data_IF_270888630876
#
_entry.id   IF_270888630876
#
_cell.length_a   1.000
_cell.length_b   1.000
_cell.length_c   1.000
_cell.angle_alpha   90.00
_cell.angle_beta   90.00
_cell.angle_gamma   90.00
#
_symmetry.space_group_name_H-M   'P 1'
#
loop_
_entity.id
_entity.type
_entity.pdbx_description
1 polymer ?
#
# COMPACT_ATOMS: atom_id res chain seq x y z
N UNK A 1 -38.79 28.40 -14.39
CA UNK A 1 -37.29 27.81 -14.63
C UNK A 1 -36.70 27.71 -13.12
N UNK A 2 -37.15 26.97 -12.55
CA UNK A 2 -36.44 26.76 -11.15
C UNK A 2 -34.80 26.42 -11.40
N UNK A 3 -33.91 26.89 -11.51
CA UNK A 3 -32.27 26.18 -11.48
C UNK A 3 -32.29 24.99 -10.67
N UNK A 4 -31.57 24.23 -11.31
CA UNK A 4 -31.08 23.11 -10.12
C UNK A 4 -29.63 23.59 -9.44
N UNK A 5 -30.14 23.26 -7.74
CA UNK A 5 -28.63 23.14 -7.20
C UNK A 5 -27.10 22.71 -8.02
N UNK A 6 -26.08 23.39 -7.70
CA UNK A 6 -25.20 22.81 -8.61
C UNK A 6 -24.41 22.15 -7.50
N UNK A 7 -24.63 20.37 -7.40
CA UNK A 7 -23.58 19.83 -6.55
C UNK A 7 -22.72 20.02 -7.03
N UNK A 8 -21.92 20.76 -6.34
CA UNK A 8 -20.41 21.35 -5.53
C UNK A 8 -20.37 19.98 -5.51
N UNK A 9 -18.65 19.33 -6.17
CA UNK A 9 -18.45 18.11 -6.55
C UNK A 9 -17.65 17.95 -5.04
N UNK A 10 -18.18 17.44 -3.70
CA UNK A 10 -17.59 16.90 -2.52
C UNK A 10 -16.66 15.80 -3.47
N UNK A 11 -15.80 14.85 -2.61
CA UNK A 11 -15.01 14.47 -3.15
C UNK A 11 -15.55 12.81 -2.55
N UNK A 12 -15.82 11.95 -3.42
CA UNK A 12 -16.88 10.80 -3.20
C UNK A 12 -15.56 10.21 -2.30
N UNK A 13 -16.72 9.35 -1.08
CA UNK A 13 -16.57 9.21 -0.16
C UNK A 13 -15.31 8.11 0.04
N UNK A 14 -14.94 7.19 -1.27
CA UNK A 14 -14.13 5.83 -1.14
C UNK A 14 -12.35 6.33 -1.11
N UNK A 15 -12.36 7.75 -1.57
CA UNK A 15 -11.35 8.65 -1.54
C UNK A 15 -10.32 8.76 0.44
N UNK A 16 -11.16 8.68 1.41
CA UNK A 16 -11.48 8.82 2.74
C UNK A 16 -10.78 7.02 3.49
N UNK A 17 -11.23 6.18 2.74
CA UNK A 17 -10.76 5.00 2.93
C UNK A 17 -9.55 4.41 2.20
N UNK A 18 -9.48 4.94 1.07
CA UNK A 18 -7.75 5.28 0.20
C UNK A 18 -6.53 5.11 1.41
N UNK A 19 -7.39 6.25 1.85
CA UNK A 19 -5.36 7.08 2.56
C UNK A 19 -5.31 5.66 3.82
N UNK A 20 -6.01 5.65 4.45
CA UNK A 20 -5.68 4.32 5.70
C UNK A 20 -5.13 3.06 5.11
N UNK A 21 -5.87 2.69 4.25
CA UNK A 21 -4.89 1.52 3.13
C UNK A 21 -4.13 1.81 2.79
N UNK A 22 -3.33 2.47 2.29
CA UNK A 22 -2.76 3.15 1.60
C UNK A 22 -1.06 3.53 3.04
N UNK A 23 -1.69 3.76 4.15
CA UNK A 23 -1.01 3.67 5.16
C UNK A 23 0.03 2.38 5.33
N UNK A 24 -0.92 0.95 4.97
CA UNK A 24 0.18 -0.22 5.26
C UNK A 24 1.53 -0.06 4.52
N UNK A 25 1.38 -0.41 3.21
CA UNK A 25 2.70 -0.31 2.35
C UNK A 25 3.70 0.56 2.57
N UNK A 26 3.46 1.96 2.93
CA UNK A 26 4.44 2.80 3.43
C UNK A 26 5.02 2.03 4.83
N UNK A 27 4.01 1.57 6.13
CA UNK A 27 4.25 1.04 7.18
C UNK A 27 5.04 -0.51 7.18
N UNK A 28 4.53 -1.06 6.30
CA UNK A 28 5.70 -2.54 5.98
C UNK A 28 7.02 -2.24 5.19
N UNK A 29 7.17 -1.68 4.81
CA UNK A 29 8.29 -1.27 3.69
C UNK A 29 9.10 -0.05 5.25
N UNK A 30 8.68 0.33 5.94
CA UNK A 30 9.02 1.09 6.74
C UNK A 30 9.59 -0.11 8.26
N UNK A 31 8.63 -1.21 8.62
CA UNK A 31 9.21 -1.89 9.64
C UNK A 31 10.02 -2.83 8.96
N UNK A 32 9.89 -3.36 7.80
CA UNK A 32 11.10 -4.19 7.29
C UNK A 32 12.51 -3.24 7.14
N UNK A 33 12.43 -2.29 6.79
CA UNK A 33 14.01 -1.50 7.35
C UNK A 33 14.28 -1.47 8.74
N UNK A 34 13.17 -1.53 9.53
CA UNK A 34 13.55 -0.73 10.93
C UNK A 34 14.03 -2.65 11.59
N UNK A 35 13.59 -3.66 11.13
CA UNK A 35 13.20 -4.58 11.67
C UNK A 35 14.87 -5.76 11.35
N UNK A 36 15.75 -5.20 10.14
CA UNK A 36 16.74 -4.98 9.91
C UNK A 36 17.80 -4.08 9.21
N UNK A 37 18.08 -3.31 9.98
CA UNK A 37 19.19 -2.41 9.38
C UNK A 37 20.19 -2.23 7.97
N UNK A 38 20.49 -3.76 7.97
CA UNK A 38 21.46 -4.30 6.99
C UNK A 38 20.51 -4.40 5.56
N UNK A 39 19.60 -4.24 5.37
CA UNK A 39 18.86 -4.80 3.87
C UNK A 39 18.01 -3.63 4.14
N UNK A 40 18.32 -3.40 2.37
CA UNK A 40 18.14 -2.28 1.59
C UNK A 40 16.36 -2.25 0.82
N UNK A 41 15.75 -1.28 1.15
CA UNK A 41 14.48 -1.49 1.03
C UNK A 41 14.05 -0.32 0.53
N UNK A 42 12.78 -0.73 -0.72
CA UNK A 42 12.35 0.11 -1.78
C UNK A 42 10.95 0.24 -1.53
N UNK A 43 10.25 1.54 -1.78
CA UNK A 43 8.45 1.23 -1.80
C UNK A 43 8.56 2.31 -3.04
N UNK A 44 7.46 1.16 -3.68
CA UNK A 44 7.32 1.95 -5.31
C UNK A 44 5.73 2.12 -5.01
N UNK A 45 4.94 3.31 -5.17
CA UNK A 45 3.72 3.85 -6.06
C UNK A 45 3.13 3.17 -7.13
N UNK A 46 2.83 2.30 -7.19
CA UNK A 46 2.01 1.89 -8.57
C UNK A 46 0.48 2.35 -8.29
N UNK A 47 -0.08 3.30 -7.54
CA UNK A 47 -1.26 3.44 -7.82
C UNK A 47 -1.84 5.36 -8.52
N UNK A 48 -1.50 5.03 -9.62
CA UNK A 48 -1.16 6.00 -10.60
C UNK A 48 -2.58 7.11 -10.40
N UNK A 49 -3.75 6.30 -9.71
CA UNK A 49 -4.72 7.44 -9.62
C UNK A 49 -5.00 8.00 -8.69
N UNK A 50 -3.84 7.98 -8.04
CA UNK A 50 -4.25 8.96 -6.31
C UNK A 50 -2.63 8.37 -5.69
N UNK A 51 -1.55 8.51 -6.13
CA UNK A 51 -0.60 8.87 -5.52
C UNK A 51 -0.48 9.51 -3.91
N UNK A 52 0.16 8.61 -3.21
CA UNK A 52 -0.12 9.34 -1.67
C UNK A 52 1.21 9.34 -1.32
N UNK A 53 2.15 8.81 -1.50
CA UNK A 53 3.28 8.10 -0.83
C UNK A 53 4.21 9.15 -0.83
N UNK A 54 3.97 10.29 -1.93
CA UNK A 54 4.74 11.59 -1.71
C UNK A 54 4.71 12.26 -0.29
N UNK A 55 3.25 12.11 0.23
CA UNK A 55 2.90 12.82 1.40
C UNK A 55 3.15 12.48 2.41
N UNK A 56 2.48 10.93 2.71
CA UNK A 56 3.10 10.03 3.55
C UNK A 56 4.64 9.84 4.34
N UNK A 57 5.08 9.94 3.24
CA UNK A 57 7.26 10.04 3.18
C UNK A 57 7.36 11.26 3.64
N UNK A 58 6.50 12.83 3.50
CA UNK A 58 7.49 13.81 3.15
C UNK A 58 8.19 13.79 2.47
N UNK A 59 8.02 13.58 1.24
CA UNK A 59 8.80 13.46 -0.03
C UNK A 59 8.18 14.34 -0.52
N UNK A 60 9.22 15.99 -1.47
CA UNK A 60 9.00 16.40 -2.57
C UNK A 60 10.12 16.39 -3.75
N UNK A 61 9.70 17.31 -4.76
CA UNK A 61 10.76 17.18 -5.77
C UNK A 61 10.47 16.11 -6.90
N UNK A 62 10.97 16.25 -7.82
CA UNK A 62 11.05 15.92 -8.85
C UNK A 62 12.39 14.58 -8.56
N UNK A 63 12.18 13.55 -9.12
CA UNK A 63 13.31 12.43 -9.29
C UNK A 63 14.26 12.69 -9.99
N UNK A 64 15.69 12.54 -9.78
CA UNK A 64 16.78 13.58 -10.85
C UNK A 64 17.83 11.85 -11.80
N UNK A 65 17.79 12.38 -12.99
CA UNK A 65 18.12 11.24 -13.65
C UNK A 65 19.65 10.62 -13.28
N UNK A 66 20.15 9.50 -13.47
CA UNK A 66 21.24 8.86 -13.29
C UNK A 66 21.78 9.46 -14.49
N UNK A 67 23.89 8.51 -14.51
CA UNK A 67 23.93 8.78 -16.05
C UNK A 67 23.55 8.10 -16.83
N UNK A 68 23.11 6.98 -16.48
CA UNK A 68 22.39 5.57 -17.62
C UNK A 68 20.89 6.41 -18.26
N UNK A 69 20.37 7.67 -17.58
CA UNK A 69 18.98 7.89 -18.25
C UNK A 69 17.94 7.71 -17.24
N UNK A 70 18.10 7.11 -16.08
CA UNK A 70 17.20 5.96 -15.20
C UNK A 70 16.60 6.96 -14.24
N UNK A 71 15.75 7.21 -13.49
CA UNK A 71 15.04 7.90 -12.27
C UNK A 71 15.52 7.46 -11.06
N UNK A 72 16.29 8.50 -10.26
CA UNK A 72 17.19 7.77 -8.88
C UNK A 72 15.85 7.82 -8.13
N UNK A 73 15.55 6.90 -7.46
CA UNK A 73 14.22 7.33 -6.18
C UNK A 73 14.89 8.62 -5.34
N UNK A 74 13.88 8.50 -4.47
CA UNK A 74 13.66 10.07 -3.62
C UNK A 74 13.59 8.92 -2.16
N UNK A 75 14.38 9.37 -1.28
CA UNK A 75 14.95 8.86 0.13
C UNK A 75 14.48 9.65 0.91
N UNK A 76 13.89 9.21 2.02
CA UNK A 76 13.36 9.40 3.32
C UNK A 76 13.61 8.08 4.66
N UNK A 77 13.38 8.44 5.84
CA UNK A 77 13.60 7.33 6.76
C UNK A 77 14.25 5.74 6.34
N UNK A 78 15.28 5.90 5.77
CA UNK A 78 16.30 4.95 5.27
C UNK A 78 15.84 4.08 4.17
N UNK A 79 14.49 4.13 3.57
CA UNK A 79 14.03 3.36 2.54
C UNK A 79 13.68 4.06 1.32
N UNK A 80 14.20 3.95 -0.16
CA UNK A 80 13.86 4.78 -1.46
C UNK A 80 12.90 4.68 -1.83
N UNK A 81 11.89 5.50 -2.40
CA UNK A 81 10.79 6.03 -2.94
C UNK A 81 10.61 5.98 -4.03
N UNK A 82 9.30 5.42 -4.60
CA UNK A 82 9.05 5.98 -6.07
C UNK A 82 7.83 6.09 -6.58
N UNK A 83 7.23 7.03 -7.11
CA UNK A 83 5.92 7.49 -7.14
C UNK A 83 5.24 8.22 -8.43
N UNK A 84 4.57 8.01 -9.25
CA UNK A 84 3.82 8.89 -10.15
C UNK A 84 3.27 10.70 -9.33
N UNK A 85 3.11 10.79 -8.26
CA UNK A 85 3.28 11.70 -7.78
C UNK A 85 4.61 12.89 -7.75
N UNK A 86 5.92 12.26 -7.84
CA UNK A 86 6.77 13.29 -7.83
C UNK A 86 7.26 13.40 -9.09
N UNK A 87 6.06 12.80 -10.60
CA UNK A 87 6.85 13.01 -11.71
C UNK A 87 5.21 14.44 -12.26
N UNK A 88 4.58 14.52 -11.68
CA UNK A 88 2.94 15.27 -11.85
C UNK A 88 2.75 16.41 -10.85
N UNK A 89 2.42 17.47 -11.07
CA UNK A 89 2.34 18.56 -10.48
C UNK A 89 1.13 18.22 -10.01
N UNK A 90 0.72 18.44 -8.63
CA UNK A 90 -0.35 18.28 -7.71
C UNK A 90 -1.32 19.17 -8.46
N UNK A 91 -1.74 20.14 -8.86
CA UNK A 91 -2.59 21.00 -9.23
C UNK A 91 -2.86 20.65 -10.50
N UNK A 92 -2.21 19.61 -11.59
CA UNK A 92 -2.63 19.71 -12.82
C UNK A 92 -3.97 18.46 -12.75
N UNK A 93 -4.76 18.77 -13.47
CA UNK A 93 -6.03 17.79 -13.61
C UNK A 93 -5.36 16.89 -14.94
N UNK A 94 -5.12 15.88 -14.69
CA UNK A 94 -4.36 14.46 -15.19
C UNK A 94 -5.50 13.78 -15.82
N UNK A 95 -5.99 13.40 -16.93
CA UNK A 95 -6.59 12.90 -17.56
C UNK A 95 -5.98 11.16 -17.72
N UNK A 96 -6.17 10.62 -17.06
CA UNK A 96 -5.74 9.23 -17.08
C UNK A 96 -6.35 7.99 -17.68
N UNK A 97 -5.98 8.00 -18.99
CA UNK A 97 -6.62 6.91 -20.24
C UNK A 97 -5.51 5.48 -20.19
N UNK A 98 -6.59 4.48 -20.26
CA UNK A 98 -5.88 3.29 -20.13
C UNK A 98 -4.45 3.27 -20.38
N UNK A 99 -3.70 3.31 -21.77
CA UNK A 99 -2.68 3.25 -22.72
C UNK A 99 -2.03 3.77 -21.91
N UNK A 100 -2.10 5.42 -21.17
CA UNK A 100 -1.37 5.70 -20.13
C UNK A 100 -0.70 5.84 -18.96
N UNK A 101 -2.03 5.30 -18.60
CA UNK A 101 -1.56 4.20 -17.15
C UNK A 101 -0.07 3.39 -17.36
N UNK A 102 -0.99 2.56 -17.72
CA UNK A 102 0.13 1.58 -18.74
C UNK A 102 0.97 2.15 -18.75
N UNK A 103 1.61 2.70 -19.61
CA UNK A 103 3.13 3.39 -19.89
C UNK A 103 3.75 3.64 -18.90
N UNK A 104 2.38 4.82 -17.73
CA UNK A 104 3.26 5.33 -16.68
C UNK A 104 4.03 4.14 -15.32
N UNK A 105 3.16 2.97 -15.58
CA UNK A 105 4.00 1.99 -14.48
C UNK A 105 4.71 1.03 -15.20
N UNK A 106 5.11 1.16 -16.40
CA UNK A 106 6.04 0.84 -17.00
C UNK A 106 7.66 1.47 -16.95
N UNK A 107 7.03 2.48 -16.65
CA UNK A 107 8.15 3.69 -17.04
C UNK A 107 9.30 3.46 -15.58
N UNK A 108 7.75 3.56 -14.36
CA UNK A 108 8.57 2.95 -12.84
C UNK A 108 8.55 1.93 -12.58
N UNK A 109 8.43 0.58 -13.38
CA UNK A 109 8.92 -0.75 -13.30
C UNK A 109 10.52 -0.49 -13.69
N UNK A 110 10.71 -0.05 -15.19
CA UNK A 110 11.56 -0.40 -16.05
C UNK A 110 12.70 0.83 -15.87
N UNK A 111 12.63 1.99 -15.45
CA UNK A 111 13.09 3.25 -15.41
C UNK A 111 13.56 4.03 -14.79
N UNK A 112 13.58 3.12 -13.04
CA UNK A 112 13.92 3.57 -12.14
C UNK A 112 15.32 3.04 -11.66
N UNK A 113 16.42 3.55 -10.94
CA UNK A 113 17.59 3.40 -10.72
C UNK A 113 18.03 3.08 -9.13
N UNK A 114 16.77 1.42 -8.86
CA UNK A 114 16.74 0.88 -7.51
C UNK A 114 18.32 0.66 -6.88
N UNK A 115 18.84 0.31 -7.62
CA UNK A 115 20.77 -0.37 -7.01
C UNK A 115 20.51 -1.54 -6.68
N UNK A 116 21.19 -2.12 -5.72
CA UNK A 116 20.99 -3.18 -4.85
C UNK A 116 20.03 -3.27 -3.96
N UNK A 117 18.99 -3.52 -3.94
CA UNK A 117 17.59 -3.54 -2.78
C UNK A 117 17.80 -5.21 -2.16
N UNK A 118 16.89 -5.41 -1.08
CA UNK A 118 17.03 -6.86 -0.64
C UNK A 118 15.09 -6.96 -0.62
N UNK A 119 14.89 -5.93 -0.52
CA UNK A 119 13.53 -5.57 -0.98
C UNK A 119 12.78 -4.69 -1.43
N UNK A 120 11.21 -4.43 -2.31
CA UNK A 120 11.10 -3.98 -3.12
C UNK A 120 9.49 -4.07 -2.79
N UNK A 121 8.81 -3.32 -1.72
CA UNK A 121 7.48 -3.17 -1.90
C UNK A 121 6.51 -2.56 -2.48
N UNK A 122 5.44 -3.09 -3.54
CA UNK A 122 5.44 -2.48 -4.33
C UNK A 122 3.12 -2.34 -3.70
N UNK A 123 2.85 -0.67 -3.59
CA UNK A 123 1.55 -0.41 -3.47
C UNK A 123 0.88 -0.70 -4.65
N UNK A 124 -0.26 -1.52 -4.47
CA UNK A 124 -0.97 -1.50 -5.34
C UNK A 124 -2.44 -0.67 -5.94
N UNK A 125 -2.85 -0.01 -6.56
CA UNK A 125 -4.16 0.49 -6.80
C UNK A 125 -5.66 -0.57 -6.56
N UNK A 126 -6.80 -0.16 -5.87
CA UNK A 126 -7.43 -1.14 -6.17
C UNK A 126 -8.05 -1.87 -7.04
N UNK A 127 -8.86 -2.96 -6.83
CA UNK A 127 -9.41 -3.67 -8.08
C UNK A 127 -8.29 -4.93 -8.60
N UNK A 128 -8.78 -5.01 -9.60
CA UNK A 128 -8.67 -6.58 -10.04
C UNK A 128 -8.09 -6.37 -11.89
N UNK A 129 -7.98 -4.72 -12.13
CA UNK A 129 -7.81 -4.62 -13.84
C UNK A 129 -6.77 -4.68 -13.95
N UNK A 130 -6.13 -4.05 -15.19
CA UNK A 130 -4.84 -4.21 -16.00
C UNK A 130 -3.69 -3.73 -15.46
N UNK A 131 -3.72 -2.61 -14.28
CA UNK A 131 -2.81 -2.52 -13.78
C UNK A 131 -1.85 -4.17 -12.81
N UNK A 132 -2.75 -4.31 -12.29
CA UNK A 132 -2.49 -5.78 -11.46
C UNK A 132 -2.27 -6.77 -12.14
N UNK A 133 -2.55 -7.30 -13.34
CA UNK A 133 -2.10 -8.20 -13.93
C UNK A 133 -0.82 -7.45 -14.68
N UNK A 134 -0.60 -6.37 -15.52
CA UNK A 134 0.51 -6.19 -16.21
C UNK A 134 1.65 -5.93 -14.70
N UNK A 135 1.77 -5.74 -13.62
CA UNK A 135 2.92 -5.59 -12.73
C UNK A 135 2.81 -6.62 -12.42
N UNK A 136 2.13 -7.92 -12.02
CA UNK A 136 2.28 -9.36 -11.49
C UNK A 136 3.03 -10.35 -12.71
N UNK A 137 2.86 -9.68 -14.32
CA UNK A 137 3.89 -10.26 -14.84
C UNK A 137 4.71 -9.67 -15.69
N UNK A 138 4.82 -8.55 -14.94
CA UNK A 138 6.67 -7.91 -15.71
C UNK A 138 7.51 -7.96 -14.55
N UNK A 139 7.01 -8.21 -12.95
CA UNK A 139 8.10 -7.85 -12.10
C UNK A 139 7.92 -9.44 -11.63
N UNK A 140 9.02 -10.09 -10.78
CA UNK A 140 9.29 -11.33 -10.29
C UNK A 140 8.53 -11.08 -9.25
N UNK A 141 7.01 -11.42 -8.41
CA UNK A 141 7.00 -11.32 -7.35
C UNK A 141 6.68 -11.87 -6.74
N UNK A 142 7.67 -12.23 -5.29
CA UNK A 142 7.62 -13.36 -4.32
C UNK A 142 6.55 -13.78 -3.40
N UNK A 143 5.60 -12.59 -3.31
CA UNK A 143 4.56 -12.65 -3.07
C UNK A 143 3.32 -11.63 -2.54
N UNK A 144 2.38 -12.13 -2.37
CA UNK A 144 1.16 -10.60 -2.22
C UNK A 144 0.53 -10.93 -1.12
N UNK A 145 -0.01 -9.50 -0.52
CA UNK A 145 -0.07 -9.17 1.13
C UNK A 145 -1.87 -9.00 0.48
N UNK A 146 -2.94 -9.64 0.87
CA UNK A 146 -4.33 -8.85 0.64
C UNK A 146 -4.70 -8.05 1.64
N UNK A 147 -4.97 -6.92 1.77
CA UNK A 147 -5.54 -5.78 2.93
C UNK A 147 -7.48 -5.75 2.73
N UNK A 148 -7.92 -6.16 3.21
CA UNK A 148 -8.87 -5.63 3.18
C UNK A 148 -9.99 -5.51 4.31
N UNK A 149 -11.19 -4.51 4.70
CA UNK A 149 -11.54 -4.12 5.70
C UNK A 149 -12.99 -5.43 5.75
N UNK A 150 -13.44 -5.36 7.03
CA UNK A 150 -14.93 -6.71 7.53
C UNK A 150 -15.80 -6.86 6.95
N UNK A 151 -15.83 -5.13 6.10
CA UNK A 151 -17.40 -4.82 5.12
C UNK A 151 -17.68 -6.24 3.89
N UNK A 152 -18.35 -6.51 3.59
CA UNK A 152 -19.18 -7.86 2.83
C UNK A 152 -18.60 -7.03 1.53
N UNK A 153 -18.81 -5.83 0.88
CA UNK A 153 -18.17 -5.49 -0.54
C UNK A 153 -17.26 -5.12 -0.45
N UNK A 154 -15.81 -4.97 0.72
CA UNK A 154 -14.69 -4.93 0.23
C UNK A 154 -13.70 -6.82 0.60
N UNK A 155 -14.59 -7.40 1.03
CA UNK A 155 -13.90 -8.49 0.99
C UNK A 155 -14.48 -9.64 -0.39
N UNK A 156 -15.67 -9.25 -0.86
CA UNK A 156 -15.91 -9.42 -2.47
C UNK A 156 -14.67 -9.02 -3.26
N UNK A 157 -14.13 -7.96 -3.08
CA UNK A 157 -12.92 -7.42 -3.82
C UNK A 157 -11.65 -8.31 -3.86
N UNK A 158 -11.65 -8.77 -2.03
CA UNK A 158 -10.84 -8.91 -1.53
C UNK A 158 -10.42 -10.41 -2.14
N UNK A 159 -11.67 -11.20 -2.15
CA UNK A 159 -11.33 -12.56 -3.05
C UNK A 159 -11.14 -12.57 -4.47
N UNK A 160 -11.91 -12.02 -5.01
CA UNK A 160 -11.28 -11.53 -6.61
C UNK A 160 -9.68 -11.09 -6.46
N UNK A 161 -9.47 -10.70 -5.78
CA UNK A 161 -7.74 -10.35 -5.62
C UNK A 161 -7.29 -11.42 -5.33
N UNK A 162 -7.67 -12.24 -4.55
CA UNK A 162 -6.92 -13.54 -4.36
C UNK A 162 -6.81 -14.50 -5.32
N UNK A 163 -8.26 -15.11 -5.99
CA UNK A 163 -8.05 -15.81 -7.46
C UNK A 163 -7.36 -15.22 -8.75
N UNK A 164 -7.34 -13.22 -8.77
CA UNK A 164 -6.38 -13.11 -9.87
C UNK A 164 -4.84 -13.50 -9.39
N UNK A 165 -4.21 -13.13 -8.47
CA UNK A 165 -3.37 -13.81 -8.01
C UNK A 165 -2.73 -15.10 -8.13
N UNK A 166 -3.69 -15.88 -7.55
CA UNK A 166 -3.42 -17.36 -7.89
C UNK A 166 -3.85 -17.95 -9.48
N UNK A 167 -4.38 -16.97 -10.45
CA UNK A 167 -4.25 -17.51 -11.74
C UNK A 167 -2.88 -17.16 -12.47
N UNK A 168 -2.36 -16.00 -12.20
CA UNK A 168 -1.23 -15.75 -12.66
C UNK A 168 0.17 -15.81 -11.85
N UNK A 169 0.00 -16.54 -10.99
CA UNK A 169 0.81 -17.75 -10.06
C UNK A 169 2.08 -16.90 -9.12
N UNK A 170 0.94 -15.56 -8.59
CA UNK A 170 1.78 -14.79 -7.63
C UNK A 170 0.90 -15.28 -6.39
N UNK A 171 2.23 -16.46 -5.36
CA UNK A 171 2.01 -16.68 -3.56
C UNK A 171 0.94 -15.55 -3.26
N UNK A 172 -0.18 -16.10 -2.62
CA UNK A 172 -0.85 -14.90 -1.24
C UNK A 172 -0.50 -15.36 -0.13
N UNK A 173 0.15 -14.40 0.44
CA UNK A 173 1.03 -14.58 1.75
C UNK A 173 0.02 -15.10 2.78
N UNK A 174 -0.85 -14.12 2.41
CA UNK A 174 -2.45 -13.76 3.52
C UNK A 174 -2.80 -12.55 3.70
N UNK A 175 -3.74 -12.85 4.77
CA UNK A 175 -4.72 -11.49 4.35
C UNK A 175 -4.53 -10.39 5.80
N UNK A 176 -4.83 -9.03 5.61
CA UNK A 176 -4.48 -8.35 6.96
C UNK A 176 -6.02 -7.55 6.91
N UNK A 177 -6.40 -7.49 8.07
CA UNK A 177 -7.28 -6.96 8.19
C UNK A 177 -7.84 -5.70 8.84
N UNK A 178 -7.61 -4.46 7.81
CA UNK A 178 -7.80 -3.20 8.30
C UNK A 178 -9.16 -2.81 8.86
N UNK A 179 -8.75 -1.64 9.76
CA UNK A 179 -10.46 -1.48 10.50
C UNK A 179 -10.43 -2.33 11.20
N UNK A 180 -10.20 -2.85 12.06
CA UNK A 180 -10.42 -4.13 12.37
C UNK A 180 -11.84 -3.51 13.73
N UNK A 181 -11.08 -2.66 14.59
CA UNK A 181 -11.88 -2.44 15.74
C UNK A 181 -11.66 -0.66 15.80
N UNK A 182 -12.61 0.21 16.14
CA UNK A 182 -12.67 1.11 16.69
C UNK A 182 -12.59 1.26 18.04
N UNK A 183 -11.08 1.92 18.55
CA UNK A 183 -10.97 2.38 20.08
C UNK A 183 -11.51 3.87 20.39
N UNK A 184 -12.08 4.21 21.10
CA UNK A 184 -12.61 5.47 21.47
C UNK A 184 -11.15 6.35 22.88
N UNK A 185 -10.83 7.24 21.74
CA UNK A 185 -9.50 7.82 22.90
C UNK A 185 -10.04 8.18 24.01
N UNK A 186 -10.95 8.43 24.32
CA UNK A 186 -11.08 8.90 25.57
C UNK A 186 -12.10 7.97 26.78
N UNK A 187 -12.38 7.02 26.25
CA UNK A 187 -13.25 5.90 27.29
C UNK A 187 -12.68 4.78 26.94
N UNK A 188 -11.69 4.17 25.95
CA UNK A 188 -11.03 2.97 25.39
C UNK A 188 -11.74 1.80 25.27
N UNK A 189 -13.28 2.61 25.29
CA UNK A 189 -14.09 1.72 24.74
C UNK A 189 -14.32 1.17 22.98
N UNK A 190 -14.18 -0.18 22.82
CA UNK A 190 -13.70 -0.83 21.45
C UNK A 190 -14.98 -1.11 20.85
N UNK A 191 -15.22 -0.53 19.69
CA UNK A 191 -16.49 -1.00 18.41
C UNK A 191 -15.98 -1.64 17.55
N UNK A 192 -16.53 -2.69 16.99
CA UNK A 192 -16.70 -3.21 15.65
C UNK A 192 -17.38 -2.19 14.48
N UNK A 193 -16.88 -1.22 13.72
CA UNK A 193 -17.94 -0.66 12.80
C UNK A 193 -18.12 -1.11 11.77
N UNK A 194 -17.24 -1.91 11.26
CA UNK A 194 -17.54 -2.12 10.02
C UNK A 194 -17.55 -3.79 10.18
N UNK A 195 -17.81 -4.87 11.15
CA UNK A 195 -17.97 -5.94 11.41
C UNK A 195 -16.40 -6.46 12.10
N UNK A 196 -16.69 -7.34 12.83
CA UNK A 196 -15.63 -8.16 13.32
C UNK A 196 -14.82 -9.53 12.94
N UNK A 197 -15.84 -10.39 11.83
CA UNK A 197 -15.19 -11.54 11.79
C UNK A 197 -15.13 -11.77 10.02
N UNK A 198 -15.83 -10.92 8.83
CA UNK A 198 -15.37 -10.71 7.49
C UNK A 198 -13.95 -11.58 7.56
N UNK A 199 -12.93 -10.73 7.13
CA UNK A 199 -11.65 -11.49 6.99
C UNK A 199 -11.31 -12.61 7.35
N UNK A 200 -11.51 -13.09 8.70
CA UNK A 200 -11.38 -14.29 9.12
C UNK A 200 -12.00 -15.21 8.67
N UNK A 201 -13.30 -15.03 8.17
CA UNK A 201 -14.27 -16.24 7.34
C UNK A 201 -13.68 -16.41 6.14
N UNK A 202 -13.39 -15.52 5.69
CA UNK A 202 -13.05 -15.27 4.27
C UNK A 202 -11.59 -15.70 3.87
N UNK A 203 -10.53 -15.96 4.90
CA UNK A 203 -9.08 -16.49 5.03
C UNK A 203 -9.17 -17.73 5.59
N UNK A 204 -10.25 -18.07 6.22
CA UNK A 204 -10.74 -19.85 6.10
C UNK A 204 -11.22 -20.09 4.85
N UNK A 205 -11.97 -19.85 4.13
CA UNK A 205 -12.83 -19.80 2.88
C UNK A 205 -11.63 -20.67 1.45
N UNK A 206 -10.21 -19.43 1.46
CA UNK A 206 -9.49 -19.38 1.07
C UNK A 206 -8.68 -20.55 1.18
N UNK A 207 -8.12 -20.58 2.37
CA UNK A 207 -7.36 -21.77 2.73
C UNK A 207 -5.98 -20.57 3.46
N UNK A 208 -5.63 -19.00 3.38
CA UNK A 208 -5.14 -18.36 3.86
C UNK A 208 -4.82 -18.27 4.95
N UNK A 209 -3.85 -17.49 5.73
CA UNK A 209 -3.39 -17.23 7.03
C UNK A 209 -3.73 -15.41 7.06
N UNK A 210 -4.34 -15.42 8.32
CA UNK A 210 -4.33 -14.03 8.55
C UNK A 210 -2.92 -13.30 9.55
N UNK A 211 -2.47 -12.42 8.47
CA UNK A 211 -1.42 -11.91 9.33
C UNK A 211 -1.46 -10.69 10.26
N UNK A 212 -2.55 -10.62 10.19
CA UNK A 212 -2.94 -9.43 11.17
C UNK A 212 -3.97 -8.32 11.40
N UNK A 213 -4.09 -7.93 12.52
CA UNK A 213 -5.13 -6.75 12.70
C UNK A 213 -4.75 -5.70 12.78
N UNK A 214 -5.41 -4.67 11.84
CA UNK A 214 -4.97 -3.01 12.36
C UNK A 214 -6.28 -2.45 12.67
N UNK A 215 -6.00 -1.58 13.81
CA UNK A 215 -7.55 -0.73 14.55
C UNK A 215 -7.34 0.21 13.36
N UNK A 216 -8.53 0.87 13.60
CA UNK A 216 -9.32 2.20 12.92
C UNK A 216 -8.76 3.41 14.58
N UNK A 217 -7.45 3.48 14.51
CA UNK A 217 -7.06 4.78 15.32
C UNK A 217 -6.50 5.96 15.05
N UNK A 218 -6.79 6.76 15.34
CA UNK A 218 -6.68 8.47 14.90
C UNK A 218 -5.45 8.85 14.89
N UNK A 219 -4.39 8.32 15.62
CA UNK A 219 -3.11 8.49 15.39
C UNK A 219 -2.53 7.94 14.02
N UNK A 220 -2.78 6.69 13.67
CA UNK A 220 -2.76 6.33 12.49
C UNK A 220 -2.60 7.47 11.43
N UNK A 221 -4.21 8.08 11.49
CA UNK A 221 -4.62 9.18 10.49
C UNK A 221 -3.80 10.52 10.29
N UNK A 222 -3.04 10.69 11.42
CA UNK A 222 -2.66 11.90 11.64
C UNK A 222 -1.52 12.09 11.45
N UNK A 223 -0.79 10.83 11.84
CA UNK A 223 1.07 10.92 12.01
C UNK A 223 1.38 10.27 10.29
N UNK A 224 0.52 9.35 9.28
CA UNK A 224 0.30 9.80 7.76
C UNK A 224 0.01 10.64 7.32
N UNK A 225 -0.90 11.86 7.80
CA UNK A 225 -0.91 13.05 7.62
C UNK A 225 -0.41 14.30 7.56
N UNK A 226 0.87 13.90 8.48
CA UNK A 226 1.97 14.46 9.22
C UNK A 226 3.21 14.36 8.08
N UNK A 227 3.38 13.10 7.70
CA UNK A 227 4.38 12.90 6.69
C UNK A 227 5.30 11.83 7.46
N UNK A 228 5.25 11.75 9.14
CA UNK A 228 5.17 10.82 10.03
C UNK A 228 4.82 9.39 10.25
N UNK A 229 5.18 8.35 9.71
CA UNK A 229 4.30 7.22 9.70
C UNK A 229 4.52 6.75 10.88
N UNK A 230 3.43 6.01 11.18
CA UNK A 230 3.28 5.10 12.89
C UNK A 230 4.19 4.76 13.40
N UNK A 231 5.09 3.94 12.32
CA UNK A 231 6.23 3.16 12.64
C UNK A 231 7.76 3.88 13.02
N UNK A 232 7.56 4.97 12.35
CA UNK A 232 8.54 6.36 12.88
C UNK A 232 8.48 6.99 14.15
N UNK A 233 7.07 7.67 14.01
CA UNK A 233 6.81 8.43 15.26
C UNK A 233 6.11 7.24 16.79
N UNK A 234 6.01 6.56 16.51
CA UNK A 234 5.47 5.92 17.65
C UNK A 234 6.29 4.21 17.71
N UNK A 235 7.63 3.97 17.30
CA UNK A 235 8.00 2.53 17.33
C UNK A 235 7.49 1.47 18.20
N UNK A 236 6.83 2.35 19.84
CA UNK A 236 7.00 1.37 20.88
C UNK A 236 5.19 0.99 21.02
N UNK A 237 4.50 1.85 20.10
CA UNK A 237 3.18 1.37 20.21
C UNK A 237 2.46 0.21 19.79
N UNK A 238 1.48 -0.19 20.25
CA UNK A 238 0.57 -1.65 20.78
C UNK A 238 0.06 -1.89 19.34
N UNK A 239 0.12 -0.84 18.53
CA UNK A 239 -0.07 -1.30 16.77
C UNK A 239 1.18 -2.16 16.78
N UNK A 240 0.80 -3.37 16.50
CA UNK A 240 1.38 -4.55 16.30
C UNK A 240 2.35 -4.84 15.03
N UNK A 241 2.30 -3.45 14.37
CA UNK A 241 2.91 -3.73 13.09
C UNK A 241 4.41 -4.02 12.86
N UNK A 242 5.59 -3.84 13.67
CA UNK A 242 6.73 -4.66 13.75
C UNK A 242 6.55 -5.59 14.22
N UNK A 243 6.28 -6.34 15.23
CA UNK A 243 5.97 -7.92 15.68
C UNK A 243 5.06 -8.55 14.78
N UNK A 244 4.26 -7.94 13.98
CA UNK A 244 3.41 -8.87 12.88
C UNK A 244 4.28 -9.19 11.72
N UNK A 245 5.25 -7.94 11.23
CA UNK A 245 5.53 -8.51 9.63
C UNK A 245 7.00 -8.77 10.29
N UNK A 246 7.50 -9.19 11.61
CA UNK A 246 9.09 -9.58 12.14
C UNK A 246 8.36 -11.52 12.26
N UNK A 247 7.12 -11.61 12.46
CA UNK A 247 6.84 -12.99 13.00
C UNK A 247 6.28 -13.48 11.78
N UNK A 248 5.77 -13.00 11.33
CA UNK A 248 4.42 -13.49 10.30
C UNK A 248 5.55 -13.40 9.11
N UNK A 249 6.88 -12.98 8.35
CA UNK A 249 7.34 -13.27 6.76
C UNK A 249 7.75 -14.85 7.15
N UNK A 250 7.93 -15.46 5.93
CA UNK A 250 8.64 -16.41 5.74
C UNK A 250 9.78 -15.61 4.82
N UNK A 251 10.64 -15.19 5.08
CA UNK A 251 11.96 -14.20 5.05
C UNK A 251 13.19 -15.12 5.65
N UNK A 252 13.24 -16.14 4.66
CA UNK A 252 14.31 -17.19 4.51
C UNK A 252 14.79 -16.60 3.80
N UNK A 253 16.55 -15.57 4.07
CA UNK A 253 17.38 -15.59 3.35
C UNK A 253 17.90 -16.39 2.42
N UNK A 254 17.51 -16.73 1.45
CA UNK A 254 17.98 -17.28 0.05
C UNK A 254 17.77 -16.38 -1.28
N UNK A 255 18.88 -15.42 -1.48
CA UNK A 255 19.07 -15.02 -2.87
C UNK A 255 18.42 -14.59 -3.56
N UNK A 256 18.55 -13.13 -3.69
CA UNK A 256 17.49 -12.51 -5.20
C UNK A 256 16.68 -11.58 -4.26
N UNK A 257 16.62 -10.10 -4.74
CA UNK A 257 15.61 -9.28 -4.39
C UNK A 257 14.52 -9.46 -4.52
N UNK A 258 13.85 -9.71 -3.12
CA UNK A 258 12.15 -9.91 -2.72
C UNK A 258 11.22 -8.90 -3.28
N UNK A 259 10.35 -9.05 -4.01
CA UNK A 259 9.25 -8.00 -4.65
C UNK A 259 7.71 -8.66 -3.71
N UNK A 260 7.71 -7.75 -3.02
CA UNK A 260 5.93 -8.14 -2.70
C UNK A 260 4.84 -6.95 -2.84
N UNK A 261 4.08 -7.55 -3.24
CA UNK A 261 2.64 -6.65 -3.76
C UNK A 261 1.95 -6.44 -2.04
N UNK A 262 1.33 -5.32 -2.05
CA UNK A 262 -0.15 -5.10 -1.43
C UNK A 262 -1.08 -4.66 -2.28
N UNK A 263 -2.23 -5.47 -2.17
CA UNK A 263 -3.31 -5.42 -2.86
C UNK A 263 -4.04 -4.86 -2.14
N UNK A 264 -5.54 -3.96 -2.71
CA UNK A 264 -6.44 -3.61 -1.85
C UNK A 264 -7.95 -3.88 -1.90
#
# INVERSE_FOLDING_TARGET
MRQAPSWGSAPPAWLGQRHLLLSLAVNVALALAACDSTKAVGLLDADVYGPSIPKMMNLKGNPELSPKNLMRPLKNYGIACMSMGFLVEETAPVVWRGLMVMSAIEKLLRQVDWGQLDYLVIDMPPGTGDVQLSVSQNVPVTGAVIVSTPQDIALLDARKGAEMFRKVHVPVLGLVQNMSVFQCPKCKHETHIFGADGVRDLAKTLGLDILGDIPLHVNIRETCDAGQPIVISQPQSDTHFCSFLCSSAPLSPTSKRKEFLTSK
#
